data_IF_008745731593
#
_entry.id   IF_008745731593
#
_cell.length_a   1.000
_cell.length_b   1.000
_cell.length_c   1.000
_cell.angle_alpha   90.00
_cell.angle_beta   90.00
_cell.angle_gamma   90.00
#
_symmetry.space_group_name_H-M   'P 1'
#
loop_
_entity.id
_entity.type
_entity.pdbx_description
1 polymer ?
#
# COMPACT_ATOMS: atom_id res chain seq x y z
N UNK A 1 -21.40 29.98 2.03
CA UNK A 1 -20.95 28.95 1.02
C UNK A 1 -21.75 28.19 0.34
N UNK A 2 -21.94 28.21 -0.88
CA UNK A 2 -23.26 27.28 -2.30
C UNK A 2 -22.77 25.77 -2.04
N UNK A 3 -21.58 25.29 -1.76
CA UNK A 3 -20.95 24.04 -1.97
C UNK A 3 -19.69 23.94 -1.16
N UNK A 4 -19.05 22.93 -0.80
CA UNK A 4 -18.26 22.29 -0.37
C UNK A 4 -17.41 20.98 -0.38
N UNK A 5 -16.39 20.47 -0.70
CA UNK A 5 -15.59 19.68 -0.64
C UNK A 5 -14.61 19.32 0.14
N UNK A 6 -14.83 18.07 1.24
CA UNK A 6 -13.66 17.47 1.95
C UNK A 6 -12.86 16.32 1.93
N UNK A 7 -11.94 16.84 2.04
CA UNK A 7 -10.56 15.47 1.70
C UNK A 7 -9.59 16.06 2.52
N UNK A 8 -9.85 15.35 3.91
CA UNK A 8 -8.87 15.49 5.00
C UNK A 8 -7.57 13.75 5.15
N UNK A 9 -7.76 13.13 4.65
CA UNK A 9 -6.73 11.91 4.46
C UNK A 9 -8.17 10.64 4.56
N UNK A 10 -7.10 9.58 4.78
CA UNK A 10 -8.19 8.15 4.81
C UNK A 10 -7.58 7.53 6.07
N UNK A 11 -8.61 6.71 6.12
CA UNK A 11 -8.48 5.49 7.52
C UNK A 11 -8.60 4.26 7.05
N UNK A 12 -8.03 3.61 6.56
CA UNK A 12 -7.82 1.94 6.34
C UNK A 12 -8.82 1.35 6.30
N UNK A 13 -9.54 0.38 5.50
CA UNK A 13 -10.42 -0.27 6.14
C UNK A 13 -9.76 -1.54 6.97
N UNK A 14 -9.92 -1.78 7.88
CA UNK A 14 -9.13 -3.01 8.58
C UNK A 14 -10.48 -3.73 9.70
N UNK A 15 -11.56 -3.21 9.63
CA UNK A 15 -12.26 -3.85 11.29
C UNK A 15 -12.66 -5.33 10.88
N UNK A 16 -12.41 -5.74 9.68
CA UNK A 16 -12.48 -7.28 9.06
C UNK A 16 -11.34 -8.17 9.72
N UNK A 17 -10.27 -7.39 9.30
CA UNK A 17 -8.92 -7.79 10.21
C UNK A 17 -8.48 -8.35 11.21
N UNK A 18 -9.09 -6.98 12.43
CA UNK A 18 -8.90 -6.91 13.47
C UNK A 18 -9.52 -7.65 13.61
N UNK A 19 -11.15 -8.00 13.57
CA UNK A 19 -12.51 -8.98 14.01
C UNK A 19 -11.68 -10.55 13.97
N UNK A 20 -11.24 -10.67 13.20
CA UNK A 20 -10.49 -12.17 12.88
C UNK A 20 -9.41 -12.42 13.95
N UNK A 21 -8.80 -11.26 14.56
CA UNK A 21 -7.51 -11.27 15.12
C UNK A 21 -6.28 -11.84 14.19
N UNK A 22 -6.02 -10.73 12.85
CA UNK A 22 -4.78 -10.73 12.57
C UNK A 22 -4.42 -9.38 12.91
N UNK A 23 -2.94 -9.29 12.43
CA UNK A 23 -2.04 -7.99 13.11
C UNK A 23 -2.38 -6.95 12.43
N UNK A 24 -3.15 -5.97 12.73
CA UNK A 24 -3.52 -4.10 12.16
C UNK A 24 -2.45 -3.48 12.90
N UNK A 25 -2.06 -2.47 11.93
CA UNK A 25 -1.25 -1.16 12.37
C UNK A 25 -2.45 0.14 12.02
N UNK A 26 -1.40 0.89 11.43
CA UNK A 26 -1.57 1.71 10.21
C UNK A 26 -2.09 1.39 8.60
N UNK A 27 -3.39 -0.45 8.69
CA UNK A 27 -3.62 -0.97 7.72
C UNK A 27 -3.36 -2.84 8.22
N UNK A 28 -3.66 -3.29 7.80
CA UNK A 28 -3.43 -4.83 7.76
C UNK A 28 -2.32 -5.07 7.33
N UNK A 29 -1.20 -5.84 8.17
CA UNK A 29 -0.31 -5.96 8.50
C UNK A 29 0.42 -7.32 7.42
N UNK A 30 1.09 -7.10 6.52
CA UNK A 30 1.64 -7.98 5.28
C UNK A 30 2.99 -7.66 5.31
N UNK A 31 3.43 -9.32 4.69
CA UNK A 31 4.76 -9.37 4.32
C UNK A 31 4.80 -8.99 3.08
N UNK A 32 6.41 -8.78 2.39
CA UNK A 32 6.33 -8.83 1.57
C UNK A 32 5.69 -9.88 -0.14
N UNK A 33 5.49 -10.79 0.45
CA UNK A 33 4.64 -11.70 -0.33
C UNK A 33 3.43 -11.52 -0.12
N UNK A 34 2.68 -10.70 0.44
CA UNK A 34 1.03 -10.29 0.62
C UNK A 34 -0.09 -11.02 1.60
N UNK A 35 1.24 -12.01 2.15
CA UNK A 35 0.56 -12.71 3.96
C UNK A 35 0.33 -11.51 4.83
N UNK A 36 -1.31 -12.01 5.41
CA UNK A 36 -1.22 -11.68 7.04
C UNK A 36 -0.46 -12.27 7.85
N UNK A 37 -0.83 -12.48 9.17
CA UNK A 37 -0.84 -13.14 10.19
C UNK A 37 -0.94 -14.42 10.18
N UNK A 38 -2.28 -14.46 9.10
CA UNK A 38 -2.48 -16.41 8.67
C UNK A 38 -2.21 -16.29 7.37
N UNK A 39 -1.57 -17.51 7.16
CA UNK A 39 -0.48 -18.00 6.20
C UNK A 39 -1.88 -18.42 5.35
N UNK A 40 -3.28 -18.23 5.16
CA UNK A 40 -4.19 -18.41 4.31
C UNK A 40 -4.89 -17.64 3.75
N UNK A 41 -4.80 -16.18 4.47
CA UNK A 41 -5.11 -14.79 4.42
C UNK A 41 -4.30 -13.67 4.11
N UNK A 42 -4.68 -13.45 2.72
CA UNK A 42 -3.69 -12.23 2.02
C UNK A 42 -4.34 -10.92 2.20
N UNK A 43 -3.86 -9.69 2.14
CA UNK A 43 -4.50 -8.61 1.72
C UNK A 43 -3.82 -7.72 0.95
N UNK A 44 -4.17 -6.88 -0.23
CA UNK A 44 -3.43 -6.03 -0.96
C UNK A 44 -4.49 -4.07 -0.79
N UNK A 45 -3.33 -3.63 -1.40
CA UNK A 45 -4.15 -2.14 -1.66
C UNK A 45 -3.96 -1.66 -0.78
N UNK A 46 -4.69 -0.28 -0.59
CA UNK A 46 -4.17 0.25 -0.07
C UNK A 46 -4.85 0.61 1.18
N UNK A 47 -5.53 -0.46 1.95
CA UNK A 47 -5.96 -1.24 3.45
C UNK A 47 -4.41 -1.84 3.92
N UNK A 48 -3.16 -2.18 3.17
CA UNK A 48 -1.88 -2.88 3.69
C UNK A 48 -1.08 -2.04 4.56
N UNK A 49 -0.35 -2.63 5.54
CA UNK A 49 0.78 -1.91 5.61
C UNK A 49 1.73 -2.93 6.04
N UNK A 50 2.39 -2.95 4.57
CA UNK A 50 3.24 -3.98 3.94
C UNK A 50 4.63 -3.78 4.29
N UNK A 51 5.70 -4.40 4.07
CA UNK A 51 7.05 -4.80 3.87
C UNK A 51 7.24 -4.28 2.86
N UNK A 52 7.80 -2.82 2.59
CA UNK A 52 8.41 -2.43 1.36
C UNK A 52 10.15 -2.74 1.80
N UNK A 53 10.52 -3.82 0.48
CA UNK A 53 12.06 -3.96 0.27
C UNK A 53 12.80 -2.86 0.25
N UNK A 54 12.62 -1.96 -0.81
CA UNK A 54 13.53 -1.19 -1.51
C UNK A 54 13.91 0.18 -0.01
N UNK A 55 12.84 0.63 1.07
CA UNK A 55 13.39 1.31 2.18
C UNK A 55 12.98 0.14 3.58
N UNK A 56 13.50 -1.28 3.34
CA UNK A 56 13.71 -2.00 4.31
C UNK A 56 12.77 -2.20 5.51
N UNK A 57 11.34 -1.37 5.35
CA UNK A 57 9.93 -0.84 6.06
C UNK A 57 9.07 -0.90 5.98
N UNK A 58 8.13 -1.01 7.19
CA UNK A 58 6.83 -0.58 6.85
C UNK A 58 5.74 0.13 6.28
N UNK A 59 5.46 0.41 5.37
CA UNK A 59 4.51 1.34 5.18
C UNK A 59 3.23 1.05 4.48
N UNK A 60 2.31 2.59 4.34
CA UNK A 60 1.19 1.99 3.33
C UNK A 60 1.32 3.24 2.47
N UNK A 61 0.64 2.90 1.40
CA UNK A 61 0.43 3.59 0.15
C UNK A 61 -0.85 3.34 -0.64
N UNK A 62 -1.18 4.79 -0.89
CA UNK A 62 -2.25 4.85 -1.54
C UNK A 62 -1.86 5.13 -3.24
N UNK A 63 -1.58 4.07 -3.75
CA UNK A 63 -1.80 4.52 -5.37
C UNK A 63 -2.17 3.57 -5.70
N UNK A 64 -2.40 4.12 -7.71
CA UNK A 64 -2.52 2.65 -8.22
C UNK A 64 -1.60 1.67 -8.42
N UNK A 65 -0.40 2.32 -8.74
CA UNK A 65 0.96 1.57 -8.90
C UNK A 65 1.31 0.41 -7.73
N UNK A 66 0.71 1.15 -6.46
CA UNK A 66 1.05 -0.13 -5.22
C UNK A 66 0.24 -0.94 -4.96
N UNK A 67 -1.42 -0.41 -5.33
CA UNK A 67 -2.67 -1.69 -5.50
C UNK A 67 -2.29 -2.59 -6.78
N UNK A 68 -1.92 -2.13 -8.14
CA UNK A 68 -1.74 -2.95 -9.14
C UNK A 68 -0.71 -3.72 -9.49
N UNK A 69 0.29 -3.39 -8.93
CA UNK A 69 1.41 -4.42 -8.05
C UNK A 69 1.59 -5.37 -7.28
N UNK A 70 0.75 -5.13 -6.15
CA UNK A 70 0.19 -5.87 -5.03
C UNK A 70 -0.69 -7.50 -5.60
N UNK A 71 -1.49 -6.55 -6.42
CA UNK A 71 -2.45 -7.93 -6.89
C UNK A 71 -1.73 -9.18 -7.70
N UNK A 72 -0.88 -9.16 -8.26
CA UNK A 72 -0.28 -10.10 -9.12
C UNK A 72 0.68 -10.76 -7.91
N UNK A 73 1.27 -9.83 -7.43
CA UNK A 73 1.66 -11.24 -5.71
C UNK A 73 1.13 -11.82 -5.31
N UNK A 74 0.02 -11.00 -5.11
CA UNK A 74 -1.27 -12.33 -4.60
C UNK A 74 -1.81 -13.45 -4.73
N UNK A 75 -2.02 -13.06 -6.11
CA UNK A 75 -2.53 -14.13 -7.21
C UNK A 75 -1.25 -14.98 -7.39
N UNK A 76 -0.26 -14.81 -7.48
CA UNK A 76 1.34 -16.12 -7.41
C UNK A 76 1.65 -16.36 -6.16
N UNK A 77 1.30 -16.05 -5.04
CA UNK A 77 1.05 -16.59 -4.02
C UNK A 77 0.20 -17.88 -3.85
N UNK A 78 -0.78 -17.30 -4.40
CA UNK A 78 -2.37 -18.43 -4.13
C UNK A 78 -1.94 -19.45 -5.02
N UNK A 79 -1.07 -19.35 -5.70
CA UNK A 79 -0.95 -20.29 -7.48
C UNK A 79 0.42 -20.95 -6.46
N UNK A 80 0.96 -20.98 -5.73
CA UNK A 80 1.84 -21.78 -4.86
C UNK A 80 3.65 -21.03 -5.95
N UNK A 81 3.34 -19.90 -6.32
CA UNK A 81 4.37 -19.24 -6.68
C UNK A 81 4.51 -18.54 -5.62
N UNK A 82 6.50 -18.32 -5.86
CA UNK A 82 6.86 -17.30 -4.61
C UNK A 82 7.51 -16.28 -5.13
N UNK A 83 6.35 -15.30 -5.08
CA UNK A 83 6.69 -14.01 -5.85
C UNK A 83 6.61 -12.80 -4.12
N UNK A 84 7.27 -11.46 -4.45
CA UNK A 84 7.77 -10.51 -3.30
C UNK A 84 7.59 -9.23 -3.85
N UNK A 85 6.53 -7.82 -3.40
CA UNK A 85 6.74 -6.70 -3.55
C UNK A 85 8.27 -6.37 -3.77
N UNK A 86 8.76 -5.54 -4.23
CA UNK A 86 10.03 -4.82 -4.71
C UNK A 86 10.26 -3.56 -5.07
N UNK A 87 8.79 -3.16 -5.52
CA UNK A 87 8.86 -2.28 -6.51
C UNK A 87 9.20 -0.75 -5.75
N UNK A 88 9.74 0.22 -6.31
CA UNK A 88 10.14 1.53 -5.71
C UNK A 88 8.44 2.59 -6.03
N UNK A 89 8.09 2.55 -4.60
CA UNK A 89 6.80 3.41 -4.84
C UNK A 89 6.61 4.83 -5.69
N UNK A 90 5.62 4.55 -6.05
CA UNK A 90 5.74 6.09 -7.48
C UNK A 90 4.05 6.22 -7.34
N UNK A 91 3.83 7.76 -7.66
CA UNK A 91 2.33 8.02 -7.91
C UNK A 91 2.26 9.11 -8.94
N UNK A 92 1.57 9.82 -10.03
CA UNK A 92 1.21 11.05 -10.48
C UNK A 92 0.14 11.67 -10.07
N UNK A 93 0.19 12.64 -10.47
CA UNK A 93 -1.11 13.56 -10.60
C UNK A 93 -1.23 14.51 -11.34
N UNK A 94 -2.64 14.35 -12.09
CA UNK A 94 -2.95 15.08 -13.25
C UNK A 94 -4.07 16.77 -12.80
N UNK A 95 -3.12 17.64 -12.91
CA UNK A 95 -3.41 19.10 -12.54
C UNK A 95 -3.91 19.98 -13.59
N UNK A 96 -4.77 20.84 -14.23
CA UNK A 96 -4.76 21.10 -15.76
C UNK A 96 -4.08 20.67 -16.83
N UNK A 97 -3.29 20.90 -17.65
CA UNK A 97 -2.40 20.34 -18.36
C UNK A 97 -1.01 19.70 -17.89
N UNK A 98 -0.68 19.99 -16.46
CA UNK A 98 0.35 19.25 -15.92
C UNK A 98 0.14 18.10 -15.65
N UNK A 99 1.10 17.60 -16.13
CA UNK A 99 1.93 15.80 -15.45
C UNK A 99 2.46 15.64 -14.37
N UNK A 100 2.44 15.37 -12.90
CA UNK A 100 3.36 15.55 -12.07
C UNK A 100 3.48 14.10 -11.54
N UNK A 101 4.65 13.48 -11.75
CA UNK A 101 5.24 12.37 -11.66
C UNK A 101 6.00 12.22 -10.35
N UNK A 102 6.42 10.80 -9.43
CA UNK A 102 6.92 11.38 -8.12
C UNK A 102 7.02 9.51 -7.78
N UNK A 103 8.34 9.65 -7.89
CA UNK A 103 8.81 7.94 -8.09
C UNK A 103 10.19 8.15 -6.52
N UNK A 104 9.83 7.05 -5.81
CA UNK A 104 10.50 7.13 -4.00
C UNK A 104 9.40 7.99 -3.14
N UNK A 105 10.14 8.18 -1.82
CA UNK A 105 9.34 8.45 -0.75
C UNK A 105 10.40 9.63 -0.36
N UNK A 106 10.06 10.65 -0.07
CA UNK A 106 11.12 12.33 0.23
C UNK A 106 11.31 11.83 1.87
N UNK A 107 10.92 11.16 2.72
CA UNK A 107 11.07 11.16 3.97
C UNK A 107 12.42 11.02 4.29
N UNK A 108 13.05 11.85 5.10
CA UNK A 108 14.70 11.68 5.50
C UNK A 108 15.64 12.29 4.73
N UNK A 109 15.38 13.20 4.03
CA UNK A 109 16.20 13.74 2.57
C UNK A 109 16.73 14.90 3.49
N UNK A 110 17.99 14.92 3.23
CA UNK A 110 18.86 15.75 4.38
C UNK A 110 18.75 17.61 3.41
N UNK A 111 18.94 17.40 1.63
CA UNK A 111 19.45 18.76 0.82
C UNK A 111 18.60 18.88 -0.46
N UNK A 112 17.86 19.67 -0.52
CA UNK A 112 17.23 19.99 -2.19
C UNK A 112 18.10 19.99 -2.91
#
# INVERSE_FOLDING_TARGET
>A
VDLVVVGVGLIPNIDLAEQAGLDVRNGVVVGADARTSDPHIFAAGDCTFHKNLFYDRHMRLESVPNATEQGPIVAANICGKVAFHSAVPWFWSDQYDLKLQMVGLSEGYDQL
#
